data_IF_992002431303
#
_entry.id   IF_992002431303
#
_cell.length_a   1.000
_cell.length_b   1.000
_cell.length_c   1.000
_cell.angle_alpha   90.00
_cell.angle_beta   90.00
_cell.angle_gamma   90.00
#
_symmetry.space_group_name_H-M   'P 1'
#
loop_
_entity.id
_entity.type
_entity.pdbx_description
1 polymer ?
#
# COMPACT_ATOMS: atom_id res chain seq x y z
N UNK A 1 46.83 -1.46 -7.68
CA UNK A 1 46.68 -1.13 -6.00
C UNK A 1 45.18 0.07 -6.44
N UNK A 2 45.46 1.24 -7.09
CA UNK A 2 44.74 2.15 -6.87
C UNK A 2 43.61 1.89 -7.26
N UNK A 3 42.88 1.21 -8.83
CA UNK A 3 41.65 1.26 -9.03
C UNK A 3 40.87 0.27 -8.25
N UNK A 4 41.67 -0.71 -7.55
CA UNK A 4 40.72 -1.56 -6.91
C UNK A 4 39.62 -1.03 -5.22
N UNK A 5 40.85 0.10 -4.90
CA UNK A 5 40.74 0.85 -3.51
C UNK A 5 39.80 1.79 -4.05
N UNK A 6 39.47 2.31 -5.00
CA UNK A 6 38.20 2.88 -5.63
C UNK A 6 36.79 2.45 -5.73
N UNK A 7 37.25 0.97 -6.47
CA UNK A 7 35.75 0.11 -6.72
C UNK A 7 35.30 0.05 -5.34
N UNK A 8 35.68 -0.31 -4.20
CA UNK A 8 35.54 -1.07 -2.62
C UNK A 8 34.74 0.56 -2.07
N UNK A 9 35.56 1.56 -2.49
CA UNK A 9 35.31 2.36 -1.47
C UNK A 9 33.65 2.83 -2.18
N UNK A 10 33.10 3.01 -3.50
CA UNK A 10 31.93 3.48 -4.26
C UNK A 10 31.22 2.51 -3.74
N UNK A 11 31.33 1.22 -3.50
CA UNK A 11 30.36 -0.30 -3.12
C UNK A 11 30.26 0.17 -1.95
N UNK A 12 31.10 0.42 -1.12
CA UNK A 12 30.74 1.12 0.58
C UNK A 12 29.81 2.38 0.72
N UNK A 13 29.72 3.72 0.04
CA UNK A 13 29.17 4.39 0.20
C UNK A 13 27.68 4.26 -0.95
N UNK A 14 27.93 3.39 -1.52
CA UNK A 14 26.28 2.66 -2.07
C UNK A 14 25.54 1.62 -1.53
N UNK A 15 26.68 1.16 -0.47
CA UNK A 15 25.75 0.10 0.28
C UNK A 15 25.16 0.88 2.07
N UNK A 16 25.93 1.89 2.31
CA UNK A 16 25.55 2.85 3.35
C UNK A 16 24.65 3.90 3.02
N UNK A 17 24.73 4.16 1.96
CA UNK A 17 23.68 4.92 1.42
C UNK A 17 22.27 4.61 1.33
N UNK A 18 22.12 3.24 0.57
CA UNK A 18 20.92 2.16 0.62
C UNK A 18 20.72 1.96 2.07
N UNK A 19 21.42 1.57 3.15
CA UNK A 19 21.37 1.03 4.18
C UNK A 19 20.60 2.85 5.22
N UNK A 20 20.81 3.82 4.85
CA UNK A 20 20.77 4.83 5.59
C UNK A 20 19.35 5.15 4.86
N UNK A 21 18.69 5.02 3.26
CA UNK A 21 17.60 5.22 3.06
C UNK A 21 16.53 4.44 3.81
N UNK A 22 17.01 2.79 3.44
CA UNK A 22 16.07 2.07 4.04
C UNK A 22 16.04 2.30 5.55
N UNK A 23 17.03 2.89 6.71
CA UNK A 23 16.26 3.49 7.92
C UNK A 23 15.24 4.90 8.29
N UNK A 24 15.88 5.49 7.24
CA UNK A 24 14.95 6.70 6.77
C UNK A 24 13.59 6.54 6.84
N UNK A 25 13.04 5.12 6.21
CA UNK A 25 12.04 4.85 5.55
C UNK A 25 11.31 4.10 6.94
N UNK A 26 12.25 3.16 8.31
CA UNK A 26 12.07 2.66 9.05
C UNK A 26 11.66 3.71 10.50
N UNK A 27 11.97 4.54 10.31
CA UNK A 27 11.81 5.75 11.51
C UNK A 27 10.14 6.51 11.25
N UNK A 28 9.80 6.06 9.97
CA UNK A 28 8.29 7.16 10.11
C UNK A 28 7.09 5.89 9.65
N UNK A 29 7.51 4.58 9.50
CA UNK A 29 6.89 3.74 9.03
C UNK A 29 6.02 3.75 10.69
N UNK A 30 6.44 3.66 11.92
CA UNK A 30 5.69 3.19 13.18
C UNK A 30 4.48 4.27 13.38
N UNK A 31 5.03 6.04 13.21
CA UNK A 31 4.20 6.87 12.90
C UNK A 31 2.69 6.70 12.12
N UNK A 32 2.93 5.75 10.31
CA UNK A 32 1.78 5.50 10.07
C UNK A 32 1.24 4.57 10.27
N UNK A 33 1.70 3.53 11.08
CA UNK A 33 0.99 2.31 11.42
C UNK A 33 0.07 2.83 13.00
N UNK A 34 0.05 3.65 13.61
CA UNK A 34 -1.04 4.62 14.54
C UNK A 34 -1.56 5.39 14.02
N UNK A 35 -1.45 6.23 12.53
CA UNK A 35 -2.06 6.69 12.10
C UNK A 35 -3.49 5.85 11.13
N UNK A 36 -3.02 4.66 10.71
CA UNK A 36 -3.71 3.20 10.08
C UNK A 36 -4.49 3.11 11.23
N UNK A 37 -4.21 2.53 12.18
CA UNK A 37 -4.87 1.85 13.29
C UNK A 37 -5.83 2.94 13.42
N UNK A 38 -5.85 4.06 14.26
CA UNK A 38 -6.84 5.08 14.12
C UNK A 38 -8.05 5.46 13.42
N UNK A 39 -7.56 5.49 11.93
CA UNK A 39 -8.37 5.67 10.47
C UNK A 39 -8.53 4.62 10.81
N UNK A 40 -8.60 3.46 10.64
CA UNK A 40 -9.17 1.98 10.40
C UNK A 40 -10.30 1.84 11.44
N UNK A 41 -10.28 1.97 13.15
CA UNK A 41 -11.19 2.16 13.86
C UNK A 41 -12.18 2.53 13.89
N UNK A 42 -12.13 4.29 13.24
CA UNK A 42 -13.14 5.07 12.59
C UNK A 42 -13.99 4.36 11.38
N UNK A 43 -13.35 3.79 10.81
CA UNK A 43 -14.04 2.76 9.78
C UNK A 43 -14.51 1.71 9.86
N UNK A 44 -14.19 0.85 10.80
CA UNK A 44 -14.68 -0.34 11.03
C UNK A 44 -13.81 -1.50 9.74
N UNK A 45 -12.53 -0.88 9.59
CA UNK A 45 -11.84 -1.89 8.91
C UNK A 45 -10.19 -2.69 9.90
N UNK A 46 -10.23 -3.30 9.43
CA UNK A 46 -8.89 -4.20 10.02
C UNK A 46 -7.48 -3.53 9.39
N UNK A 47 -6.69 -2.81 10.38
CA UNK A 47 -5.56 -2.06 9.79
C UNK A 47 -4.47 -2.92 9.45
N UNK A 48 -4.39 -4.47 9.95
CA UNK A 48 -3.98 -5.11 9.45
C UNK A 48 -3.69 -5.77 7.81
N UNK A 49 -5.48 -5.33 7.26
CA UNK A 49 -5.50 -4.96 6.08
C UNK A 49 -5.24 -4.46 4.77
N UNK A 50 -4.97 -3.08 5.52
CA UNK A 50 -3.93 -1.35 5.11
C UNK A 50 -2.93 -2.02 4.75
N UNK A 51 -2.24 -1.80 6.04
CA UNK A 51 -0.23 -2.60 6.22
C UNK A 51 -0.30 -3.17 5.06
N UNK A 52 -0.85 -4.57 4.92
CA UNK A 52 -0.65 -5.68 3.77
C UNK A 52 -0.86 -4.79 2.72
N UNK A 53 -2.16 -4.43 2.58
CA UNK A 53 -2.14 -3.56 0.85
C UNK A 53 -1.17 -2.47 0.80
N UNK A 54 -0.45 -1.65 1.69
CA UNK A 54 0.66 -0.72 1.31
C UNK A 54 1.98 -1.47 1.17
N UNK A 55 2.48 -2.80 1.97
CA UNK A 55 3.51 -3.65 1.63
C UNK A 55 3.19 -3.80 -0.12
N UNK A 56 2.38 -4.81 -0.16
CA UNK A 56 2.09 -5.15 -1.28
C UNK A 56 2.24 -3.89 -2.44
N UNK A 57 1.69 -2.84 -1.97
CA UNK A 57 1.33 -1.50 -3.56
C UNK A 57 2.84 -0.69 -3.68
N UNK A 58 3.98 -0.75 -2.36
CA UNK A 58 4.73 0.28 -2.40
C UNK A 58 6.10 0.10 -1.55
N UNK A 59 5.64 -1.33 -1.16
CA UNK A 59 6.91 -1.82 0.36
C UNK A 59 7.03 -0.96 0.89
N UNK A 60 6.30 0.01 1.17
CA UNK A 60 7.19 0.91 2.64
C UNK A 60 7.19 2.58 2.31
N UNK A 61 7.22 2.57 0.43
CA UNK A 61 7.81 3.10 -0.09
C UNK A 61 6.92 4.35 -0.71
N UNK A 62 6.91 5.95 0.60
CA UNK A 62 6.58 6.88 0.16
C UNK A 62 5.99 7.73 -1.28
N UNK A 63 7.59 7.68 -2.10
CA UNK A 63 7.39 8.30 -2.88
C UNK A 63 7.35 6.81 -4.24
N UNK A 64 7.06 6.06 -4.50
CA UNK A 64 6.29 4.84 -5.39
C UNK A 64 5.93 5.79 -6.20
N UNK A 65 6.01 5.60 -7.60
CA UNK A 65 5.05 5.78 -8.51
C UNK A 65 5.11 4.91 -9.91
N UNK A 66 3.69 4.34 -9.95
CA UNK A 66 3.48 3.60 -11.20
C UNK A 66 2.56 4.34 -12.14
N UNK A 67 3.19 4.99 -13.30
CA UNK A 67 1.93 5.29 -14.19
C UNK A 67 1.36 6.61 -13.31
N UNK A 68 -0.22 6.31 -13.16
CA UNK A 68 -0.73 7.51 -12.89
C UNK A 68 -0.79 7.12 -11.00
N UNK A 69 -0.29 5.94 -10.70
CA UNK A 69 -0.76 6.02 -9.21
C UNK A 69 0.59 6.11 -8.43
N UNK A 70 0.25 6.24 -7.47
CA UNK A 70 1.33 7.22 -6.65
C UNK A 70 1.38 6.73 -5.37
N UNK A 71 2.36 7.09 -4.58
CA UNK A 71 2.31 6.94 -2.89
C UNK A 71 2.42 5.10 -2.24
N UNK A 72 2.02 5.34 -0.45
CA UNK A 72 1.83 4.25 -0.35
C UNK A 72 1.01 3.23 -0.65
N UNK A 73 0.03 3.58 -0.87
CA UNK A 73 -1.45 2.93 -1.43
C UNK A 73 -1.48 3.02 -2.75
N UNK A 74 -0.90 3.08 -3.81
CA UNK A 74 -0.84 3.34 -5.05
C UNK A 74 -2.00 4.14 -5.93
N UNK A 75 -2.59 5.26 -5.31
CA UNK A 75 -3.27 5.47 -5.40
C UNK A 75 -4.00 6.41 -6.74
N UNK A 76 -4.81 5.64 -7.77
CA UNK A 76 -4.59 6.68 -9.36
C UNK A 76 -5.06 8.28 -9.39
N UNK A 77 -4.37 9.11 -9.39
CA UNK A 77 -4.53 10.67 -9.57
C UNK A 77 -5.91 11.09 -10.67
N UNK A 78 -6.00 10.28 -11.66
CA UNK A 78 -6.43 10.18 -12.72
C UNK A 78 -8.20 10.14 -12.58
N UNK A 79 -8.39 8.15 -11.56
CA UNK A 79 -9.72 7.35 -11.47
C UNK A 79 -10.08 8.36 -10.11
N UNK A 80 -9.00 8.95 -9.57
CA UNK A 80 -10.01 9.27 -7.75
C UNK A 80 -9.71 10.34 -7.79
N UNK A 81 -9.52 11.51 -9.12
CA UNK A 81 -9.54 13.14 -8.89
C UNK A 81 -10.52 14.07 -8.30
N UNK A 82 -12.00 13.43 -8.14
CA UNK A 82 -12.47 14.08 -7.30
C UNK A 82 -12.31 13.74 -5.74
N UNK A 83 -12.28 12.48 -5.40
CA UNK A 83 -12.18 12.20 -3.95
C UNK A 83 -10.91 12.84 -3.17
N UNK A 84 -9.29 12.83 -4.55
CA UNK A 84 -8.21 13.62 -4.32
C UNK A 84 -8.28 15.03 -3.38
N UNK A 85 -9.47 16.08 -4.83
CA UNK A 85 -9.37 17.37 -4.43
C UNK A 85 -7.91 18.10 -4.26
N UNK A 86 -7.90 18.66 -2.65
CA UNK A 86 -6.49 19.53 -2.93
C UNK A 86 -5.46 18.58 -1.88
N UNK A 87 -5.63 17.25 -2.21
CA UNK A 87 -4.66 16.27 -1.50
C UNK A 87 -3.40 16.24 -1.88
N UNK A 88 -2.40 16.42 -1.12
CA UNK A 88 -0.73 16.18 -2.15
C UNK A 88 -0.75 14.50 -2.09
N UNK A 89 -0.94 13.57 -2.81
CA UNK A 89 -0.66 12.08 -3.16
C UNK A 89 0.98 11.40 -2.80
N UNK A 90 1.44 13.01 -2.83
CA UNK A 90 2.78 12.23 -2.06
C UNK A 90 3.26 12.58 -0.76
N UNK A 91 2.59 13.10 -0.13
CA UNK A 91 2.25 13.05 1.57
C UNK A 91 1.81 12.13 1.60
N UNK A 92 2.20 11.23 2.91
CA UNK A 92 1.98 9.70 3.59
C UNK A 92 0.75 9.47 3.92
N UNK A 93 0.33 10.86 4.82
CA UNK A 93 -1.10 10.72 6.08
C UNK A 93 -2.33 10.78 4.60
N UNK A 94 -1.94 11.94 3.56
CA UNK A 94 -2.86 12.29 2.32
C UNK A 94 -3.51 10.72 1.85
N UNK A 95 -1.86 10.31 1.28
CA UNK A 95 -2.31 8.91 0.62
C UNK A 95 -2.87 8.06 1.78
N UNK A 96 -2.57 7.19 2.68
CA UNK A 96 -3.43 6.59 3.59
C UNK A 96 -5.25 6.98 3.77
N UNK A 97 -5.28 7.96 3.75
CA UNK A 97 -6.55 8.64 4.38
C UNK A 97 -7.31 8.11 2.51
N UNK A 98 -7.11 8.84 1.81
CA UNK A 98 -8.06 8.67 0.21
C UNK A 98 -7.55 7.09 0.26
N UNK A 99 -6.58 6.42 0.06
CA UNK A 99 -6.42 5.25 -0.31
C UNK A 99 -7.38 4.18 0.78
N UNK A 100 -7.48 4.90 2.18
CA UNK A 100 -8.47 4.11 2.67
C UNK A 100 -9.94 4.25 2.73
N UNK A 101 -10.14 5.33 2.19
CA UNK A 101 -11.39 5.97 1.99
C UNK A 101 -12.24 4.72 0.86
N UNK A 102 -10.87 4.75 -0.01
CA UNK A 102 -11.28 4.16 -1.71
C UNK A 102 -11.93 2.51 -0.93
N UNK A 103 -10.68 1.98 -0.42
CA UNK A 103 -11.18 0.46 0.45
C UNK A 103 -12.64 0.56 0.94
N UNK A 104 -13.04 1.43 2.12
CA UNK A 104 -14.13 1.65 2.52
C UNK A 104 -15.17 1.81 1.91
N UNK A 105 -15.27 2.63 0.93
CA UNK A 105 -16.53 2.48 0.00
C UNK A 105 -16.94 1.03 -1.01
N UNK A 106 -15.73 0.41 -1.41
CA UNK A 106 -15.62 -1.07 -1.48
C UNK A 106 -15.70 -1.87 -0.91
N UNK A 107 -15.81 -2.25 0.37
CA UNK A 107 -15.85 -2.86 1.56
C UNK A 107 -17.48 -2.64 1.56
N UNK A 108 -17.88 -1.41 2.04
CA UNK A 108 -19.33 -1.40 1.21
C UNK A 108 -20.09 -1.61 0.36
N UNK A 109 -19.71 -1.50 -0.57
CA UNK A 109 -19.93 -2.11 -2.05
C UNK A 109 -20.28 -3.34 -2.03
N UNK A 110 -19.46 -4.45 -1.59
CA UNK A 110 -19.20 -5.47 -2.07
C UNK A 110 -19.26 -6.68 -0.69
N UNK A 111 -19.68 -6.03 0.53
CA UNK A 111 -19.80 -6.34 1.58
C UNK A 111 -18.42 -7.64 2.05
N UNK A 112 -17.72 -7.85 1.30
CA UNK A 112 -16.28 -8.79 1.61
C UNK A 112 -15.28 -8.18 1.33
N UNK A 113 -13.77 -8.40 1.92
CA UNK A 113 -12.47 -8.06 1.59
C UNK A 113 -12.02 -8.71 0.08
N UNK A 114 -12.01 -9.40 0.12
CA UNK A 114 -12.06 -9.95 -1.20
C UNK A 114 -12.35 -9.55 -2.43
N UNK A 115 -13.54 -9.33 -3.07
CA UNK A 115 -14.06 -8.45 -4.12
C UNK A 115 -13.34 -7.18 -3.52
N UNK A 116 -13.85 -6.60 -2.93
CA UNK A 116 -13.06 -5.35 -2.58
C UNK A 116 -11.94 -5.10 -2.77
N UNK A 117 -10.93 -5.95 -2.56
CA UNK A 117 -9.49 -5.88 -3.21
C UNK A 117 -8.82 -6.09 -4.47
N UNK A 118 -10.10 -6.79 -5.14
CA UNK A 118 -10.11 -7.25 -6.51
C UNK A 118 -10.47 -5.75 -7.09
N UNK A 119 -11.39 -5.51 -7.36
CA UNK A 119 -11.72 -3.93 -7.54
C UNK A 119 -11.06 -2.41 -7.34
N UNK A 120 -10.08 -2.97 -5.86
CA UNK A 120 -9.35 -1.99 -5.76
C UNK A 120 -7.78 -1.81 -7.10
N UNK A 121 -7.27 -3.32 -7.24
CA UNK A 121 -6.43 -3.45 -8.40
C UNK A 121 -6.76 -3.38 -8.90
N UNK A 122 -8.15 -3.46 -10.03
CA UNK A 122 -8.36 -3.48 -11.31
C UNK A 122 -8.78 -1.79 -11.92
N UNK A 123 -8.61 -0.63 -10.83
CA UNK A 123 -9.04 0.80 -10.95
C UNK A 123 -10.69 0.78 -11.64
N UNK A 124 -11.67 0.13 -10.84
CA UNK A 124 -13.00 0.59 -11.66
C UNK A 124 -13.15 -0.10 -12.95
N UNK A 125 -12.31 -0.78 -13.69
CA UNK A 125 -12.87 -1.09 -14.91
C UNK A 125 -13.70 -2.09 -14.55
N UNK A 126 -14.65 -1.75 -15.15
CA UNK A 126 -16.23 -2.99 -14.80
C UNK A 126 -16.19 -4.51 -16.02
N UNK A 127 -15.01 -4.38 -16.63
CA UNK A 127 -15.13 -5.81 -17.23
C UNK A 127 -14.44 -6.72 -16.32
N UNK A 128 -13.20 -6.20 -15.69
CA UNK A 128 -12.05 -7.24 -14.74
C UNK A 128 -12.22 -8.31 -13.47
N UNK A 129 -12.86 -7.42 -12.96
CA UNK A 129 -13.33 -7.46 -11.55
C UNK A 129 -14.45 -8.06 -10.96
N UNK A 130 -15.64 -8.24 -12.19
CA UNK A 130 -17.08 -8.77 -11.71
C UNK A 130 -17.09 -10.41 -12.18
N UNK A 131 -16.09 -10.73 -13.58
CA UNK A 131 -15.90 -11.86 -14.53
C UNK A 131 -14.70 -12.32 -13.22
N UNK A 132 -13.83 -11.84 -12.76
CA UNK A 132 -13.31 -13.16 -11.82
C UNK A 132 -13.90 -13.28 -10.24
N UNK A 133 -14.60 -12.55 -10.00
CA UNK A 133 -16.15 -12.73 -8.83
C UNK A 133 -17.13 -13.80 -9.07
N UNK A 134 -17.55 -13.73 -10.23
CA UNK A 134 -18.54 -14.74 -10.89
C UNK A 134 -18.21 -16.16 -10.85
N UNK A 135 -17.13 -16.19 -11.19
CA UNK A 135 -16.24 -17.54 -10.81
C UNK A 135 -15.57 -17.84 -9.94
N UNK A 136 -15.61 -17.46 -8.66
CA UNK A 136 -15.63 -17.92 -6.76
C UNK A 136 -13.87 -18.15 -7.35
N UNK A 137 -13.07 -17.29 -8.17
CA UNK A 137 -12.08 -17.59 -8.05
C UNK A 137 -11.43 -15.90 -7.53
N UNK A 138 -10.72 -16.26 -6.69
CA UNK A 138 -9.47 -14.90 -5.64
C UNK A 138 -8.33 -14.68 -6.39
N UNK A 139 -8.22 -13.29 -7.31
CA UNK A 139 -7.35 -12.88 -7.72
C UNK A 139 -5.82 -13.22 -6.66
N UNK A 140 -4.57 -13.20 -7.80
CA UNK A 140 -3.49 -13.72 -6.85
C UNK A 140 -3.24 -12.15 -6.26
N UNK A 141 -3.51 -11.23 -6.28
CA UNK A 141 -3.48 -9.70 -6.02
C UNK A 141 -4.15 -9.77 -4.23
N UNK A 142 -5.50 -9.96 -4.19
CA UNK A 142 -6.50 -10.69 -2.99
C UNK A 142 -6.00 -11.80 -2.29
N UNK A 143 -5.51 -12.75 -2.62
CA UNK A 143 -5.17 -13.95 -1.97
C UNK A 143 -3.35 -13.82 -1.14
N UNK A 144 -3.10 -12.78 -1.75
CA UNK A 144 -1.56 -12.53 -1.01
C UNK A 144 -2.18 -11.27 -0.35
N UNK A 145 -2.62 -11.00 -0.28
CA UNK A 145 -3.10 -9.66 0.80
C UNK A 145 -4.06 -10.27 2.21
N UNK A 146 -4.48 -11.12 1.47
CA UNK A 146 -5.28 -11.95 2.57
C UNK A 146 -5.04 -12.29 3.57
N UNK A 147 -3.57 -13.26 2.99
CA UNK A 147 -2.81 -13.91 3.76
C UNK A 147 -1.41 -13.20 4.65
N UNK A 148 -1.12 -11.89 4.01
CA UNK A 148 -0.18 -11.39 4.76
C UNK A 148 -1.00 -10.34 5.82
N UNK A 149 -2.20 -10.54 6.03
CA UNK A 149 -3.33 -9.42 6.87
C UNK A 149 -3.39 -10.24 7.98
N UNK A 150 -3.76 -11.59 7.49
CA UNK A 150 -4.00 -12.76 8.93
C UNK A 150 -2.60 -13.21 9.47
N UNK A 151 -1.27 -13.11 8.75
CA UNK A 151 -0.38 -13.18 9.56
C UNK A 151 0.59 -12.15 10.60
N UNK A 152 -0.02 -10.60 9.72
CA UNK A 152 0.25 -9.54 10.72
C UNK A 152 -0.65 -9.29 11.90
N UNK A 153 -1.72 -9.82 11.63
CA UNK A 153 -3.12 -10.01 13.00
C UNK A 153 -2.52 -11.05 13.98
N UNK A 154 -1.66 -11.80 13.38
CA UNK A 154 -0.96 -13.33 14.71
C UNK A 154 0.44 -12.22 15.15
N UNK A 155 0.57 -11.41 14.66
CA UNK A 155 2.31 -10.92 15.09
C UNK A 155 1.86 -9.65 15.81
N UNK A 156 0.50 -9.11 16.26
CA UNK A 156 -0.03 -8.09 16.57
C UNK A 156 -0.89 -8.55 18.32
N UNK A 157 -0.72 -9.95 18.12
CA UNK A 157 -1.45 -10.94 19.24
C UNK A 157 -2.95 -10.69 19.01
N UNK A 158 -3.04 -10.45 17.96
CA UNK A 158 -4.77 -10.87 17.49
C UNK A 158 -5.04 -11.82 17.35
#
# INVERSE_FOLDING_TARGET
MKRMTIVVIIAVLLFVGFAMIAKAGSDHQGDWQEYIERLCEDKDILPELVEAMIEKESSWDPAAVNGNCVGLMQVNKEIHKELIGDRDMTDPYDNIYVGVTILEELLHKYGEAAPALMFYNAGYSDNYGIGAYEDEKLSNYADEILKRAAELERLHGK
#
